data_IF_928726475519
#
_entry.id   IF_928726475519
#
_cell.length_a   1.000
_cell.length_b   1.000
_cell.length_c   1.000
_cell.angle_alpha   90.00
_cell.angle_beta   90.00
_cell.angle_gamma   90.00
#
_symmetry.space_group_name_H-M   'P 1'
#
loop_
_entity.id
_entity.type
_entity.pdbx_description
1 polymer ?
#
# COMPACT_ATOMS: atom_id res chain seq x y z
N UNK A 1 -29.94 -22.26 7.99
CA UNK A 1 -28.60 -22.76 7.67
C UNK A 1 -28.11 -22.12 6.82
N UNK A 2 -28.22 -22.34 5.39
CA UNK A 2 -27.65 -21.75 4.48
C UNK A 2 -27.18 -20.05 4.24
N UNK A 3 -27.86 -19.00 4.81
CA UNK A 3 -27.72 -17.60 4.97
C UNK A 3 -26.53 -17.26 5.97
N UNK A 4 -26.34 -18.64 6.97
CA UNK A 4 -25.77 -18.25 8.21
C UNK A 4 -24.16 -18.40 7.52
N UNK A 5 -23.92 -19.38 6.80
CA UNK A 5 -23.10 -19.80 6.46
C UNK A 5 -22.33 -18.99 5.28
N UNK A 6 -23.11 -18.48 4.82
CA UNK A 6 -22.57 -17.02 3.69
C UNK A 6 -22.12 -15.87 4.13
N UNK A 7 -23.20 -15.70 5.40
CA UNK A 7 -22.09 -14.52 6.30
C UNK A 7 -20.40 -14.72 6.92
N UNK A 8 -20.77 -16.52 7.20
CA UNK A 8 -19.35 -16.92 8.09
C UNK A 8 -17.81 -16.72 6.97
N UNK A 9 -18.87 -17.07 5.67
CA UNK A 9 -17.33 -17.59 4.62
C UNK A 9 -17.15 -15.66 3.96
N UNK A 10 -17.47 -14.87 3.86
CA UNK A 10 -18.05 -13.80 3.70
C UNK A 10 -16.62 -12.95 4.64
N UNK A 11 -17.05 -12.87 6.24
CA UNK A 11 -16.16 -12.55 7.00
C UNK A 11 -14.78 -13.75 6.78
N UNK A 12 -14.48 -14.46 6.61
CA UNK A 12 -13.05 -15.46 6.59
C UNK A 12 -12.83 -15.24 5.49
N UNK A 13 -13.49 -14.67 4.58
CA UNK A 13 -12.59 -14.36 3.33
C UNK A 13 -11.97 -12.76 3.43
N UNK A 14 -12.97 -11.80 4.25
CA UNK A 14 -12.18 -10.46 4.27
C UNK A 14 -11.21 -10.41 5.41
N UNK A 15 -11.43 -11.84 6.47
CA UNK A 15 -10.11 -11.54 7.39
C UNK A 15 -8.80 -12.04 6.84
N UNK A 16 -8.74 -12.81 5.67
CA UNK A 16 -8.15 -13.55 5.47
C UNK A 16 -7.21 -12.36 4.80
N UNK A 17 -7.99 -11.77 3.67
CA UNK A 17 -7.40 -10.30 3.14
C UNK A 17 -6.76 -9.32 4.04
N UNK A 18 -7.40 -9.45 5.01
CA UNK A 18 -6.43 -8.74 5.99
C UNK A 18 -5.42 -9.21 6.66
N UNK A 19 -5.58 -10.12 7.02
CA UNK A 19 -4.10 -10.59 7.36
C UNK A 19 -3.00 -10.81 6.23
N UNK A 20 -3.37 -11.30 4.98
CA UNK A 20 -2.37 -11.05 3.98
C UNK A 20 -1.98 -9.45 3.48
N UNK A 21 -2.12 -8.69 3.90
CA UNK A 21 -2.55 -7.39 3.67
C UNK A 21 -1.85 -6.73 4.69
N UNK A 22 -1.42 -7.06 5.89
CA UNK A 22 -0.50 -6.71 7.37
C UNK A 22 0.65 -7.58 7.28
N UNK A 23 0.60 -8.82 6.40
CA UNK A 23 1.91 -9.70 6.15
C UNK A 23 2.72 -8.78 5.16
N UNK A 24 2.50 -8.49 4.27
CA UNK A 24 2.82 -7.78 2.96
C UNK A 24 3.33 -6.41 3.53
N UNK A 25 2.44 -5.69 4.29
CA UNK A 25 2.83 -4.04 4.73
C UNK A 25 4.63 -4.55 5.75
N UNK A 26 4.13 -6.13 6.72
CA UNK A 26 5.30 -5.70 7.72
C UNK A 26 6.61 -6.42 6.52
N UNK A 27 6.49 -6.85 5.77
CA UNK A 27 7.52 -7.38 4.85
C UNK A 27 8.29 -6.16 4.37
N UNK A 28 7.64 -4.73 4.09
CA UNK A 28 8.50 -3.91 3.27
C UNK A 28 9.26 -2.81 4.49
N UNK A 29 9.25 -3.14 5.89
CA UNK A 29 10.13 -2.49 6.81
C UNK A 29 11.21 -2.86 7.19
N UNK A 30 11.65 -4.21 6.72
CA UNK A 30 12.97 -4.92 7.43
C UNK A 30 13.75 -5.74 6.24
N UNK A 31 13.82 -4.72 4.97
CA UNK A 31 14.59 -5.23 4.40
C UNK A 31 15.52 -4.60 3.59
N UNK A 32 16.18 -3.47 4.87
CA UNK A 32 17.25 -2.62 4.41
C UNK A 32 18.33 -3.41 4.75
N UNK A 33 19.17 -4.01 3.53
CA UNK A 33 20.59 -4.08 3.60
C UNK A 33 20.98 -4.22 1.96
N UNK A 34 21.61 -3.48 1.66
CA UNK A 34 22.33 -3.23 0.17
C UNK A 34 21.31 -2.73 -0.91
N UNK A 35 21.55 -1.25 -0.53
CA UNK A 35 21.41 -0.64 -2.12
C UNK A 35 20.66 -0.38 -3.20
N UNK A 36 19.65 -0.86 -2.46
CA UNK A 36 17.94 -0.45 -3.45
C UNK A 36 17.70 1.17 -2.86
N UNK A 37 17.16 1.75 -3.57
CA UNK A 37 16.64 3.18 -3.75
C UNK A 37 15.65 3.14 -1.92
N UNK A 38 15.98 3.96 -1.63
CA UNK A 38 15.73 4.20 -0.12
C UNK A 38 14.23 4.85 0.07
N UNK A 39 13.51 3.50 -0.31
CA UNK A 39 11.61 4.40 -0.39
C UNK A 39 10.52 2.92 -0.22
N UNK A 40 9.58 3.71 0.03
CA UNK A 40 8.28 2.87 0.15
C UNK A 40 7.99 2.59 -0.66
N UNK A 41 7.57 1.28 -0.88
CA UNK A 41 6.62 0.05 -2.15
C UNK A 41 5.20 0.61 -1.66
N UNK A 42 4.80 1.64 -0.80
CA UNK A 42 3.19 1.85 -0.98
C UNK A 42 2.47 0.46 -0.65
N UNK A 43 0.62 0.43 -0.87
CA UNK A 43 -0.29 -0.28 -0.96
C UNK A 43 0.28 -1.69 -1.82
N UNK A 44 0.49 -3.02 -1.64
CA UNK A 44 0.32 -3.61 -2.23
C UNK A 44 0.01 -4.04 -3.75
N UNK A 45 -1.08 -3.38 -3.69
CA UNK A 45 -1.68 -3.29 -5.25
C UNK A 45 -1.42 -2.27 -6.32
N UNK A 46 -1.27 -0.81 -5.96
CA UNK A 46 -1.85 0.23 -6.35
C UNK A 46 -0.54 0.95 -6.17
N UNK A 47 0.73 0.17 -5.13
CA UNK A 47 1.79 0.72 -4.79
C UNK A 47 1.62 2.81 -3.97
N UNK A 48 2.41 3.93 -4.51
CA UNK A 48 1.76 5.11 -4.53
C UNK A 48 1.29 5.10 -5.63
N UNK A 49 0.77 4.90 -6.63
CA UNK A 49 0.15 5.63 -7.79
C UNK A 49 -0.20 6.63 -7.20
N UNK A 50 -1.70 6.02 -6.85
CA UNK A 50 -2.78 7.17 -6.05
C UNK A 50 -2.25 8.85 -5.75
N UNK A 51 -1.13 8.32 -4.75
CA UNK A 51 0.35 9.52 -4.27
C UNK A 51 0.84 10.37 -5.39
N UNK A 52 1.26 9.39 -6.45
CA UNK A 52 1.77 10.77 -7.74
C UNK A 52 0.62 10.96 -8.13
N UNK A 53 -0.62 10.26 -8.69
CA UNK A 53 -1.86 10.92 -9.44
C UNK A 53 -2.24 12.23 -8.87
N UNK A 54 -2.36 12.25 -7.48
CA UNK A 54 -2.69 13.69 -6.49
C UNK A 54 -2.61 14.81 -7.12
N UNK A 55 -3.60 15.58 -7.15
CA UNK A 55 -3.77 16.99 -7.80
C UNK A 55 -3.05 17.30 -7.16
N UNK A 56 -1.80 18.64 -7.86
CA UNK A 56 -1.57 19.60 -7.80
C UNK A 56 -1.36 21.00 -8.54
N UNK A 57 -1.10 22.33 -8.16
CA UNK A 57 -1.27 23.39 -9.18
C UNK A 57 0.36 22.97 -10.62
N UNK A 58 -0.83 23.48 -11.81
CA UNK A 58 0.46 22.91 -12.76
C UNK A 58 1.82 23.24 -13.02
N UNK A 59 1.83 24.88 -11.84
CA UNK A 59 3.48 25.36 -11.68
C UNK A 59 4.26 24.82 -10.75
N UNK A 60 3.69 23.54 -10.36
CA UNK A 60 4.23 22.48 -8.95
C UNK A 60 4.68 21.68 -9.70
N UNK A 61 5.78 20.57 -9.04
CA UNK A 61 6.12 19.44 -9.26
C UNK A 61 5.18 18.29 -8.11
N UNK A 62 4.50 19.23 -7.39
CA UNK A 62 3.40 18.06 -6.45
C UNK A 62 4.48 17.99 -5.51
N UNK A 63 3.73 17.94 -4.14
CA UNK A 63 4.43 17.04 -2.78
C UNK A 63 5.04 15.85 -3.02
N UNK A 64 3.99 15.11 -3.65
CA UNK A 64 4.83 13.38 -3.71
C UNK A 64 6.04 13.74 -4.73
N UNK A 65 6.44 13.84 -5.91
CA UNK A 65 7.92 14.40 -6.18
C UNK A 65 8.89 15.22 -6.04
N UNK A 66 7.93 15.89 -5.11
CA UNK A 66 9.25 16.89 -4.08
C UNK A 66 9.70 16.38 -2.94
N UNK A 67 9.49 15.73 -2.24
CA UNK A 67 9.49 15.11 -1.26
C UNK A 67 10.58 13.49 -1.31
N UNK A 68 10.82 13.21 -2.79
CA UNK A 68 11.83 12.39 -2.71
C UNK A 68 12.92 12.80 -3.82
N UNK A 69 12.65 13.89 -4.41
CA UNK A 69 13.56 14.19 -5.04
C UNK A 69 14.69 15.64 -3.99
N UNK A 70 14.10 15.93 -3.14
CA UNK A 70 15.19 17.19 -2.56
C UNK A 70 15.44 16.31 -1.00
N UNK A 71 15.55 15.20 -1.32
CA UNK A 71 16.35 14.50 -0.10
C UNK A 71 17.81 14.26 -0.07
#
# INVERSE_FOLDING_TARGET
MLVLSIFLSLGLFFLSILILYVSISKENETKDNHSSLTGSMGWPFVGETISFFKPHRSDSIGTFLQQRVSR
#
